data_IF_754535867887
#
_entry.id   IF_754535867887
#
_cell.length_a   1.000
_cell.length_b   1.000
_cell.length_c   1.000
_cell.angle_alpha   90.00
_cell.angle_beta   90.00
_cell.angle_gamma   90.00
#
_symmetry.space_group_name_H-M   'P 1'
#
loop_
_entity.id
_entity.type
_entity.pdbx_description
1 polymer ?
#
# COMPACT_ATOMS: atom_id res chain seq x y z
N UNK A 1 3.46 24.30 -11.89
CA UNK A 1 3.54 22.10 -11.87
C UNK A 1 2.82 21.60 -12.58
N UNK A 2 3.70 20.46 -13.69
CA UNK A 2 2.69 19.85 -14.61
C UNK A 2 2.47 18.95 -14.04
N UNK A 3 0.89 18.49 -14.20
CA UNK A 3 0.19 16.92 -13.85
C UNK A 3 1.21 15.89 -13.46
N UNK A 4 1.97 15.46 -14.54
CA UNK A 4 3.27 13.96 -14.61
C UNK A 4 3.90 14.10 -13.06
N UNK A 5 4.37 15.53 -13.17
CA UNK A 5 5.24 15.24 -11.31
C UNK A 5 4.17 15.05 -10.05
N UNK A 6 2.93 15.39 -10.44
CA UNK A 6 1.75 15.05 -9.42
C UNK A 6 1.67 13.49 -9.21
N UNK A 7 1.81 12.74 -10.04
CA UNK A 7 2.07 11.51 -10.38
C UNK A 7 3.07 10.48 -10.22
N UNK A 8 4.68 10.91 -10.72
CA UNK A 8 5.76 10.98 -10.53
C UNK A 8 6.07 10.67 -8.89
N UNK A 9 5.69 12.10 -8.16
CA UNK A 9 6.26 11.96 -6.65
C UNK A 9 5.92 10.40 -6.21
N UNK A 10 4.55 10.18 -5.82
CA UNK A 10 3.88 9.18 -5.07
C UNK A 10 4.16 7.51 -6.21
N UNK A 11 4.85 7.39 -6.99
CA UNK A 11 5.41 6.09 -7.46
C UNK A 11 6.94 6.48 -6.93
N UNK A 12 8.12 7.24 -7.25
CA UNK A 12 9.50 7.65 -7.37
C UNK A 12 9.29 7.14 -5.42
N UNK A 13 7.80 7.25 -4.50
CA UNK A 13 8.46 6.55 -3.29
C UNK A 13 8.36 5.74 -3.01
N UNK A 14 7.09 5.19 -3.68
CA UNK A 14 7.26 3.22 -3.45
C UNK A 14 8.60 2.80 -4.44
N UNK A 15 8.98 2.80 -5.66
CA UNK A 15 10.10 2.11 -5.86
C UNK A 15 10.99 2.32 -5.19
N UNK A 16 11.38 3.53 -4.35
CA UNK A 16 12.23 3.73 -3.17
C UNK A 16 12.19 2.66 -1.95
N UNK A 17 10.89 2.52 -1.53
CA UNK A 17 10.45 1.69 -0.38
C UNK A 17 10.74 0.56 -0.87
N UNK A 18 10.07 0.00 -1.96
CA UNK A 18 10.45 -1.32 -3.04
C UNK A 18 12.10 -1.89 -3.07
N UNK A 19 12.59 -0.90 -3.86
CA UNK A 19 14.26 -1.21 -3.70
C UNK A 19 14.81 -1.59 -2.74
N UNK A 20 15.12 -0.57 -1.81
CA UNK A 20 15.50 -1.20 -0.43
C UNK A 20 14.98 -2.54 -0.13
N UNK A 21 13.86 -2.71 0.41
CA UNK A 21 13.11 -4.44 0.41
C UNK A 21 13.73 -5.06 -0.65
N UNK A 22 13.55 -4.94 -1.42
CA UNK A 22 14.49 -6.05 -2.70
C UNK A 22 16.21 -6.24 -2.17
N UNK A 23 16.66 -5.61 -2.28
CA UNK A 23 18.06 -4.97 -1.40
C UNK A 23 17.83 -6.29 0.11
N UNK A 24 17.30 -5.69 0.65
CA UNK A 24 16.99 -6.71 1.75
C UNK A 24 16.94 -7.98 1.52
N UNK A 25 16.54 -8.55 0.66
CA UNK A 25 16.40 -10.41 0.28
C UNK A 25 17.42 -10.75 -0.18
N UNK A 26 18.63 -9.80 -0.97
CA UNK A 26 19.41 -10.12 -1.97
C UNK A 26 20.77 -10.22 -0.30
N UNK A 27 20.94 -9.40 0.83
CA UNK A 27 21.26 -9.64 1.90
C UNK A 27 20.87 -10.91 2.57
N UNK A 28 19.94 -11.70 2.37
CA UNK A 28 19.43 -12.75 3.42
C UNK A 28 18.80 -11.88 4.77
N UNK A 29 18.51 -11.01 4.46
CA UNK A 29 17.47 -10.73 5.71
C UNK A 29 15.99 -10.74 5.99
N UNK A 30 15.51 -10.78 4.62
CA UNK A 30 13.82 -10.90 4.50
C UNK A 30 13.74 -12.10 3.44
N UNK A 31 12.73 -12.56 2.86
CA UNK A 31 12.25 -13.82 2.24
C UNK A 31 11.97 -13.01 1.57
N UNK A 32 12.00 -13.23 0.39
CA UNK A 32 11.39 -12.98 -1.19
C UNK A 32 9.74 -12.83 -1.46
N UNK A 33 9.44 -13.89 -0.95
CA UNK A 33 7.56 -13.99 -1.41
C UNK A 33 7.03 -12.80 -0.12
N UNK A 34 7.65 -12.64 0.95
CA UNK A 34 7.34 -11.51 1.87
C UNK A 34 7.31 -10.42 1.08
N UNK A 35 8.34 -10.00 0.46
CA UNK A 35 8.82 -8.03 -0.27
C UNK A 35 7.74 -8.51 -1.10
N UNK A 36 7.77 -9.58 -1.90
CA UNK A 36 6.45 -9.60 -2.80
C UNK A 36 5.09 -9.24 -2.58
N UNK A 37 4.70 -9.62 -1.23
CA UNK A 37 3.05 -9.28 -1.18
C UNK A 37 3.18 -7.82 -0.64
N UNK A 38 4.23 -7.38 0.04
CA UNK A 38 4.00 -5.62 0.52
C UNK A 38 3.89 -4.70 -0.97
N UNK A 39 4.72 -5.31 -2.09
CA UNK A 39 4.79 -4.60 -3.42
C UNK A 39 3.28 -5.35 -3.63
N UNK A 40 3.17 -6.14 -4.30
CA UNK A 40 1.76 -6.31 -4.47
C UNK A 40 0.87 -5.46 -4.41
N UNK A 41 0.63 -5.52 -2.66
CA UNK A 41 -0.50 -4.86 -2.13
C UNK A 41 -0.56 -3.51 -1.81
N UNK A 42 0.78 -3.02 -2.09
CA UNK A 42 0.73 -1.28 -2.20
C UNK A 42 0.64 -0.75 -3.37
N UNK A 43 1.04 -1.66 -4.81
CA UNK A 43 0.64 -1.67 -6.08
C UNK A 43 -1.04 -1.84 -6.28
N UNK A 44 -1.34 -2.41 -5.98
CA UNK A 44 -2.95 -2.48 -5.60
C UNK A 44 -3.88 -1.52 -5.03
N UNK A 45 -3.52 -1.49 -3.96
CA UNK A 45 -4.54 -0.33 -3.15
C UNK A 45 -4.21 1.21 -4.07
N UNK A 46 -3.16 1.51 -4.24
CA UNK A 46 -2.42 2.35 -5.04
C UNK A 46 -3.26 2.43 -6.84
N UNK A 47 -3.24 1.49 -7.40
CA UNK A 47 -4.69 1.29 -8.59
C UNK A 47 -5.82 1.21 -8.26
N UNK A 48 -6.06 0.80 -7.67
CA UNK A 48 -7.25 1.13 -6.94
C UNK A 48 -8.35 2.56 -6.34
N UNK A 49 -7.13 3.06 -5.90
CA UNK A 49 -7.53 4.54 -5.40
C UNK A 49 -7.36 5.59 -6.70
N UNK A 50 -6.48 5.32 -7.44
CA UNK A 50 -6.30 5.94 -8.97
C UNK A 50 -7.78 5.70 -9.90
N UNK A 51 -8.12 4.51 -9.80
CA UNK A 51 -9.28 4.13 -10.42
C UNK A 51 -10.90 4.61 -9.65
N UNK A 52 -10.65 4.55 -8.56
CA UNK A 52 -11.56 5.20 -7.51
C UNK A 52 -11.87 6.89 -8.02
N UNK A 53 -10.46 7.43 -7.71
CA UNK A 53 -10.54 9.29 -7.99
C UNK A 53 -10.98 9.00 -9.40
N UNK A 54 -10.64 8.44 -10.50
CA UNK A 54 -11.39 8.34 -11.89
C UNK A 54 -12.98 8.59 -11.60
N UNK A 55 -13.69 8.07 -11.03
CA UNK A 55 -14.78 7.97 -11.01
C UNK A 55 -15.44 8.84 -9.55
N UNK A 56 -15.02 9.81 -9.17
CA UNK A 56 -15.57 11.10 -8.28
C UNK A 56 -15.34 10.10 -7.43
N UNK A 57 -15.44 9.02 -6.52
CA UNK A 57 -15.02 8.28 -5.40
C UNK A 57 -13.82 8.44 -4.72
N UNK A 58 -14.33 9.95 -3.79
CA UNK A 58 -13.27 9.95 -3.04
C UNK A 58 -13.63 9.05 -1.80
N UNK A 59 -12.60 7.64 -1.78
CA UNK A 59 -12.25 6.68 -1.07
C UNK A 59 -11.64 7.47 0.19
N UNK A 60 -12.05 7.85 1.80
CA UNK A 60 -10.61 8.19 2.37
C UNK A 60 -10.60 6.81 3.40
N UNK A 61 -9.02 6.98 3.30
CA UNK A 61 -8.18 6.04 4.10
C UNK A 61 -8.71 6.18 5.66
N UNK A 62 -9.71 5.47 5.96
CA UNK A 62 -9.82 5.50 7.61
C UNK A 62 -8.22 5.25 8.16
N UNK A 63 -8.16 6.17 9.24
CA UNK A 63 -6.71 6.12 10.51
C UNK A 63 -5.70 5.09 9.95
N UNK A 64 -6.14 3.86 10.07
CA UNK A 64 -5.43 2.43 9.91
C UNK A 64 -4.58 2.79 8.60
N UNK A 65 -4.23 3.53 8.02
CA UNK A 65 -3.28 3.83 6.56
C UNK A 65 -2.01 4.24 7.53
N UNK A 66 -2.46 4.76 8.54
CA UNK A 66 -0.88 5.77 9.35
C UNK A 66 -0.13 4.98 9.66
N UNK A 67 -0.72 3.88 10.41
CA UNK A 67 -0.03 3.21 11.24
C UNK A 67 0.74 1.94 11.23
N UNK A 68 0.38 1.68 9.92
CA UNK A 68 1.18 0.95 8.62
C UNK A 68 2.37 1.64 8.31
N UNK A 69 2.29 2.99 7.65
CA UNK A 69 3.21 3.40 7.23
C UNK A 69 4.54 3.97 8.16
N UNK A 70 4.05 4.16 9.04
CA UNK A 70 5.04 3.98 10.58
C UNK A 70 5.34 2.29 11.13
N UNK A 71 5.10 1.65 11.11
CA UNK A 71 5.41 0.33 10.91
C UNK A 71 6.67 0.08 10.05
N UNK A 72 6.11 0.15 8.76
CA UNK A 72 7.19 0.09 7.70
C UNK A 72 8.30 0.29 7.37
N UNK A 73 8.20 1.95 7.32
CA UNK A 73 9.42 2.80 7.69
C UNK A 73 10.36 2.16 8.86
N UNK A 74 9.55 1.70 10.42
CA UNK A 74 10.76 1.38 11.07
C UNK A 74 11.12 0.39 10.83
N UNK A 75 10.51 -0.84 10.28
CA UNK A 75 11.23 -1.80 9.85
C UNK A 75 12.23 -1.87 8.88
N UNK A 76 11.97 -0.91 7.91
CA UNK A 76 13.10 -0.40 7.05
C UNK A 76 14.26 0.02 7.79
N UNK A 77 14.09 0.64 8.58
CA UNK A 77 15.24 1.32 9.35
C UNK A 77 15.47 0.54 9.97
N UNK A 78 15.04 -0.58 10.68
CA UNK A 78 15.85 -1.39 11.54
C UNK A 78 16.95 -2.38 10.24
N UNK A 79 15.81 -3.20 9.59
CA UNK A 79 16.68 -3.79 8.58
C UNK A 79 17.99 -2.93 7.84
N UNK A 80 17.88 -1.27 7.56
CA UNK A 80 19.18 -1.07 6.87
C UNK A 80 20.44 -0.60 7.88
N UNK A 81 20.05 -0.89 8.97
CA UNK A 81 20.73 -0.17 9.89
C UNK A 81 22.20 -1.77 10.24
N UNK A 82 23.40 -0.92 10.15
CA UNK A 82 24.30 -2.05 10.33
C UNK A 82 25.10 -1.50 11.79
N UNK A 83 24.66 -2.72 12.72
CA UNK A 83 25.55 -2.54 14.23
C UNK A 83 25.90 -4.01 14.11
N UNK A 84 27.29 -4.15 13.70
CA UNK A 84 27.97 -5.82 14.03
C UNK A 84 27.41 -6.20 15.46
N UNK A 85 27.56 -5.67 16.34
CA UNK A 85 27.52 -6.23 17.87
C UNK A 85 26.02 -6.75 18.10
N UNK A 86 24.95 -6.42 17.63
CA UNK A 86 23.90 -7.07 17.58
C UNK A 86 22.77 -7.06 16.26
N UNK A 87 23.59 -6.98 15.38
CA UNK A 87 23.04 -7.15 14.04
C UNK A 87 22.07 -8.25 14.35
N UNK A 88 22.36 -9.63 14.19
CA UNK A 88 20.41 -10.71 14.40
C UNK A 88 19.92 -10.22 15.39
N UNK A 89 19.98 -9.18 16.16
CA UNK A 89 18.80 -8.69 17.21
C UNK A 89 17.81 -7.67 16.43
N UNK A 90 18.94 -6.68 15.82
CA UNK A 90 18.40 -6.02 14.88
C UNK A 90 17.50 -6.30 13.75
N UNK A 91 18.15 -7.33 12.68
CA UNK A 91 17.49 -7.90 11.88
C UNK A 91 15.94 -8.88 12.12
N UNK A 92 16.15 -9.28 13.38
CA UNK A 92 15.02 -10.22 14.16
C UNK A 92 13.73 -8.90 14.15
N UNK A 93 13.88 -7.81 14.87
CA UNK A 93 13.06 -6.88 15.15
C UNK A 93 12.33 -5.71 14.00
N UNK A 94 13.76 -5.70 12.82
CA UNK A 94 12.96 -5.48 11.84
C UNK A 94 12.00 -6.27 10.76
N UNK A 95 12.63 -7.62 10.66
CA UNK A 95 11.37 -8.77 10.01
C UNK A 95 10.32 -8.79 10.64
N UNK A 96 10.31 -8.78 12.69
CA UNK A 96 9.18 -8.76 13.12
C UNK A 96 8.06 -7.62 12.69
N UNK A 97 8.65 -6.32 12.79
CA UNK A 97 8.08 -4.60 12.32
C UNK A 97 7.25 -5.21 10.70
N UNK A 98 7.69 -5.88 9.93
CA UNK A 98 7.73 -5.99 9.14
C UNK A 98 6.82 -7.15 8.30
N UNK A 99 6.57 -8.18 9.62
CA UNK A 99 5.50 -9.00 9.32
C UNK A 99 4.13 -8.47 9.84
N UNK A 100 4.50 -7.59 11.51
CA UNK A 100 3.20 -6.58 11.64
C UNK A 100 2.69 -5.72 10.51
N UNK A 101 3.44 -4.60 9.72
CA UNK A 101 3.31 -3.61 8.69
C UNK A 101 2.93 -4.97 7.43
N UNK A 102 2.61 -6.21 7.09
CA UNK A 102 2.21 -7.36 6.27
C UNK A 102 0.48 -7.27 6.78
N UNK A 103 0.49 -7.64 8.06
CA UNK A 103 -0.74 -7.86 8.51
C UNK A 103 -1.65 -6.68 8.67
N UNK A 104 -1.33 -5.23 8.99
CA UNK A 104 -2.49 -4.23 9.02
C UNK A 104 -2.38 -3.86 7.38
N UNK A 105 -1.27 -4.13 6.54
CA UNK A 105 -1.35 -3.73 5.19
C UNK A 105 -2.83 -4.60 5.02
N UNK A 106 -2.64 -5.74 5.16
CA UNK A 106 -3.75 -6.92 4.85
C UNK A 106 -5.38 -6.28 4.68
N UNK A 107 -4.83 -6.13 6.25
CA UNK A 107 -6.38 -5.87 6.92
C UNK A 107 -6.60 -4.68 6.39
N UNK A 108 -6.06 -2.95 5.92
CA UNK A 108 -6.23 -1.95 5.25
C UNK A 108 -6.99 -2.23 3.94
N UNK A 109 -5.89 -3.47 3.31
CA UNK A 109 -6.62 -3.49 1.69
C UNK A 109 -7.91 -4.38 1.76
N UNK A 110 -8.25 -4.61 2.87
CA UNK A 110 -9.93 -5.53 2.88
C UNK A 110 -11.02 -4.65 2.95
N UNK A 111 -10.23 -3.76 4.12
CA UNK A 111 -11.22 -2.65 4.22
C UNK A 111 -11.79 -1.82 3.13
N UNK A 112 -10.32 -1.18 2.70
CA UNK A 112 -10.72 -0.64 1.29
C UNK A 112 -11.61 -1.19 -0.06
N UNK A 113 -11.24 -2.17 -0.04
CA UNK A 113 -12.01 -2.86 -1.17
C UNK A 113 -13.52 -2.86 -0.65
N UNK A 114 -14.02 -3.97 0.65
CA UNK A 114 -15.08 -3.37 0.34
C UNK A 114 -16.04 -1.88 0.51
N UNK A 115 -15.33 -1.42 0.93
CA UNK A 115 -15.87 0.24 1.15
C UNK A 115 -16.14 1.15 -0.32
N UNK A 116 -14.95 0.32 -1.26
CA UNK A 116 -15.42 0.38 -2.57
C UNK A 116 -16.58 0.15 -3.21
N UNK A 117 -16.44 -1.60 -3.26
CA UNK A 117 -17.58 -2.31 -3.43
C UNK A 117 -18.96 -2.11 -3.02
N UNK A 118 -18.91 -1.42 -1.83
CA UNK A 118 -20.02 -0.68 -1.08
C UNK A 118 -20.82 0.71 -2.02
N UNK A 119 -19.51 1.52 -1.78
CA UNK A 119 -19.54 2.54 -2.94
C UNK A 119 -20.21 2.85 -4.22
N UNK A 120 -19.44 1.76 -5.02
CA UNK A 120 -19.86 1.51 -6.31
C UNK A 120 -21.46 0.67 -6.52
N UNK A 121 -21.69 -0.14 -5.90
CA UNK A 121 -23.23 -0.64 -5.98
C UNK A 121 -23.99 0.29 -6.23
N UNK A 122 -24.25 1.65 -5.62
CA UNK A 122 -25.19 2.28 -5.45
C UNK A 122 -25.65 3.48 -7.16
N UNK A 123 -24.00 3.25 -7.79
CA UNK A 123 -23.91 4.33 -9.07
C UNK A 123 -24.23 3.42 -9.91
N UNK A 124 -24.23 2.00 -10.12
CA UNK A 124 -24.84 1.21 -11.08
C UNK A 124 -26.45 1.15 -11.18
N UNK A 125 -27.35 1.97 -10.36
CA UNK A 125 -28.62 1.24 -10.30
C UNK A 125 -29.22 3.30 -10.62
N UNK A 126 -28.40 4.46 -10.82
CA UNK A 126 -28.78 5.80 -11.21
C UNK A 126 -29.28 6.22 -12.84
N UNK A 127 -28.10 5.45 -13.58
CA UNK A 127 -28.04 5.36 -14.50
C UNK A 127 -28.53 4.88 -15.77
N UNK A 128 -29.59 3.41 -15.21
CA UNK A 128 -30.21 2.65 -15.91
C UNK A 128 -31.84 3.40 -15.70
N UNK A 129 -32.22 4.42 -15.20
CA UNK A 129 -33.68 4.98 -14.62
C UNK A 129 -33.57 6.21 -15.76
N UNK A 130 -32.52 6.99 -16.03
CA UNK A 130 -32.12 7.98 -16.95
C UNK A 130 -32.58 8.06 -18.23
N UNK A 131 -32.00 6.52 -19.27
CA UNK A 131 -32.06 6.64 -20.33
C UNK A 131 -33.44 5.43 -20.83
N UNK A 132 -34.17 5.20 -19.97
CA UNK A 132 -35.85 4.89 -20.11
C UNK A 132 -36.74 5.66 -20.60
N UNK A 133 -36.68 7.16 -20.30
CA UNK A 133 -37.60 8.35 -20.20
C UNK A 133 -37.17 9.04 -21.11
N UNK A 134 -36.42 8.58 -22.12
CA UNK A 134 -36.46 9.85 -23.64
C UNK A 134 -37.83 9.51 -24.61
N UNK A 135 -37.92 10.27 -25.14
CA UNK A 135 -39.85 9.87 -26.12
C UNK A 135 -39.42 9.27 -27.08
#
# INVERSE_FOLDING_TARGET
VTSVGKLLDPLADKLLTSGVLIMCVQLGKVSGWLVFLIIGREMTITGLRSIAATHGLVLDASRMGKNKMVSQVIAILFLLLYIPSVQPVLDGIGVFSLWVSVVLGYWSAADYFIDFYHKAKPLGKSQGSSDADSP
#
